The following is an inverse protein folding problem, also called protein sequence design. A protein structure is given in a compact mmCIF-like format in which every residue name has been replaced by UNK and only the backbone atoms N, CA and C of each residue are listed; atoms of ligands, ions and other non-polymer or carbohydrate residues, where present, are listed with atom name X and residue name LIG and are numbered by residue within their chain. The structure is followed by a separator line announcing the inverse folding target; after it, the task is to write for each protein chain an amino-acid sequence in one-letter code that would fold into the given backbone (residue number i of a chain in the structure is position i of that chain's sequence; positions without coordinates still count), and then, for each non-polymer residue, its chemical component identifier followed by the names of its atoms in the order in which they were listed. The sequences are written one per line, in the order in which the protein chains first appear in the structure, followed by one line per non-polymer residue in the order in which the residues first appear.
data_IF_579751017853
#
_entry.id   IF_579751017853
#
_cell.length_a   1.000
_cell.length_b   1.000
_cell.length_c   1.000
_cell.angle_alpha   90.00
_cell.angle_beta   90.00
_cell.angle_gamma   90.00
#
_symmetry.space_group_name_H-M   'P 1'
#
loop_
_entity.id
_entity.type
_entity.pdbx_description
1 polymer ?
#
# COMPACT_ATOMS: atom_id res chain seq x y z
N UNK A 1 27.41 -8.47 -2.12
CA UNK A 1 26.10 -8.35 -1.34
C UNK A 1 25.01 -8.60 -2.88
N UNK A 2 24.28 -9.39 -3.08
CA UNK A 2 23.47 -9.47 -4.53
C UNK A 2 22.26 -9.37 -4.18
N UNK A 3 21.89 -7.78 -4.87
CA UNK A 3 20.67 -7.56 -4.94
C UNK A 3 19.40 -8.77 -5.61
N UNK A 4 18.40 -9.09 -4.91
CA UNK A 4 17.61 -10.20 -5.47
C UNK A 4 16.31 -9.23 -6.09
N UNK A 5 16.06 -8.90 -7.70
CA UNK A 5 14.86 -8.76 -7.97
C UNK A 5 13.93 -10.32 -8.32
N UNK A 6 12.40 -10.31 -7.52
CA UNK A 6 11.60 -11.30 -8.22
C UNK A 6 10.00 -10.54 -8.63
N UNK A 7 9.83 -11.19 -9.42
CA UNK A 7 8.57 -11.27 -10.51
C UNK A 7 7.47 -12.23 -9.80
N UNK A 8 6.67 -11.65 -8.69
CA UNK A 8 5.71 -12.70 -8.86
C UNK A 8 4.34 -12.13 -8.99
N UNK A 9 3.70 -13.29 -9.69
CA UNK A 9 2.71 -12.64 -10.36
C UNK A 9 1.45 -13.37 -9.96
N UNK A 10 -0.15 -13.26 -10.11
CA UNK A 10 -1.26 -13.85 -10.28
C UNK A 10 -1.56 -13.63 -11.70
N UNK A 11 -2.39 -14.97 -12.09
CA UNK A 11 -3.15 -14.73 -13.66
C UNK A 11 -4.03 -15.38 -13.07
N UNK A 12 -5.69 -14.42 -13.76
CA UNK A 12 -6.71 -15.25 -13.41
C UNK A 12 -7.44 -16.35 -14.68
N UNK A 13 -6.46 -17.46 -14.88
CA UNK A 13 -6.56 -17.92 -16.05
C UNK A 13 -5.74 -19.30 -16.30
N UNK A 14 -5.47 -20.13 -17.09
CA UNK A 14 -4.77 -20.81 -17.30
C UNK A 14 -3.41 -20.50 -18.29
N UNK A 15 -2.44 -21.16 -17.83
CA UNK A 15 -0.98 -21.33 -18.80
C UNK A 15 -1.57 -20.89 -20.07
N UNK A 16 -2.12 -21.68 -20.72
CA UNK A 16 -2.20 -21.93 -22.03
C UNK A 16 -2.52 -20.20 -22.75
N UNK A 17 -3.26 -19.63 -21.99
CA UNK A 17 -4.00 -18.10 -22.30
C UNK A 17 -2.36 -17.47 -21.47
N UNK A 18 -1.67 -17.46 -20.64
CA UNK A 18 -0.93 -16.37 -19.56
C UNK A 18 0.33 -16.37 -20.80
N UNK A 19 1.12 -17.27 -21.35
CA UNK A 19 1.98 -17.10 -22.15
C UNK A 19 2.33 -16.51 -23.40
N UNK A 20 1.27 -16.39 -24.12
CA UNK A 20 0.92 -15.93 -25.14
C UNK A 20 0.68 -14.57 -24.79
N UNK A 21 -0.28 -14.34 -23.76
CA UNK A 21 -0.10 -12.96 -23.28
C UNK A 21 1.40 -12.27 -22.61
N UNK A 22 1.94 -12.71 -22.09
CA UNK A 22 3.37 -12.75 -21.35
C UNK A 22 4.13 -12.41 -22.79
N UNK A 23 4.64 -13.01 -23.43
CA UNK A 23 5.21 -13.17 -24.89
C UNK A 23 4.86 -11.62 -25.92
N UNK A 24 3.58 -11.28 -25.71
CA UNK A 24 3.00 -10.24 -26.22
C UNK A 24 3.24 -8.86 -25.35
N UNK A 25 3.28 -8.92 -24.09
CA UNK A 25 3.20 -7.74 -23.16
C UNK A 25 4.60 -7.56 -22.49
N UNK A 26 5.25 -8.56 -22.13
CA UNK A 26 6.04 -8.25 -21.50
C UNK A 26 7.34 -9.46 -21.57
N UNK A 27 8.01 -9.50 -22.87
CA UNK A 27 8.80 -10.52 -23.39
C UNK A 27 10.20 -10.65 -22.91
N UNK A 28 10.49 -9.11 -22.13
CA UNK A 28 11.87 -8.94 -21.37
C UNK A 28 11.95 -10.11 -20.33
N UNK A 29 10.71 -10.18 -19.85
CA UNK A 29 10.78 -11.22 -18.52
C UNK A 29 11.24 -12.48 -18.83
N UNK A 30 11.32 -12.97 -20.04
CA UNK A 30 10.98 -14.26 -20.50
C UNK A 30 11.01 -15.44 -19.71
N UNK A 31 9.36 -15.35 -18.97
CA UNK A 31 8.50 -16.01 -18.60
C UNK A 31 8.10 -17.51 -19.05
N UNK A 32 8.72 -18.62 -18.89
CA UNK A 32 8.56 -20.02 -19.48
C UNK A 32 7.75 -20.76 -18.57
N UNK A 33 7.00 -21.77 -18.78
CA UNK A 33 6.25 -22.72 -18.68
C UNK A 33 6.75 -23.31 -17.25
N UNK A 34 7.44 -23.52 -17.16
CA UNK A 34 8.48 -24.62 -16.08
C UNK A 34 8.31 -23.15 -14.31
N UNK A 35 8.30 -22.26 -14.87
CA UNK A 35 8.25 -21.38 -13.93
C UNK A 35 6.66 -20.95 -13.82
N UNK A 36 5.61 -21.32 -13.96
CA UNK A 36 4.36 -21.29 -13.73
C UNK A 36 3.79 -22.06 -12.66
N UNK A 37 3.65 -21.88 -11.77
CA UNK A 37 2.37 -23.37 -10.90
C UNK A 37 0.76 -22.69 -11.35
N UNK A 38 -0.08 -23.75 -11.90
CA UNK A 38 -1.42 -23.52 -11.56
C UNK A 38 -1.64 -23.98 -10.18
N UNK A 39 -3.07 -23.20 -9.59
CA UNK A 39 -3.55 -23.57 -8.84
C UNK A 39 -4.71 -23.08 -8.16
N UNK A 40 -5.47 -23.58 -7.27
CA UNK A 40 -6.77 -22.99 -6.44
C UNK A 40 -6.25 -21.58 -6.43
N UNK A 41 -7.60 -20.76 -6.09
CA UNK A 41 -7.05 -18.92 -5.86
C UNK A 41 -7.13 -19.42 -4.29
N UNK A 42 -6.99 -20.42 -3.29
CA UNK A 42 -7.06 -20.50 -2.35
C UNK A 42 -5.50 -20.67 -2.12
N UNK A 43 -4.97 -21.56 -2.77
CA UNK A 43 -3.78 -21.99 -2.75
C UNK A 43 -2.48 -20.38 -3.19
N UNK A 44 -3.26 -19.94 -4.04
CA UNK A 44 -2.84 -18.75 -4.24
C UNK A 44 -2.13 -17.70 -3.39
N UNK A 45 -3.08 -17.58 -2.49
CA UNK A 45 -3.18 -17.12 -0.88
C UNK A 45 -2.07 -17.54 0.32
N UNK A 46 -1.55 -18.90 0.20
CA UNK A 46 -1.11 -19.66 0.76
C UNK A 46 0.20 -19.30 -0.02
N UNK A 47 0.56 -19.38 -1.45
CA UNK A 47 1.83 -18.66 -1.80
C UNK A 47 2.30 -17.52 -1.55
N UNK A 48 1.69 -16.91 -1.88
CA UNK A 48 1.84 -15.12 -1.90
C UNK A 48 2.01 -14.45 0.22
N UNK A 49 1.60 -15.82 0.76
CA UNK A 49 1.51 -15.38 2.34
C UNK A 49 2.96 -16.20 2.69
N UNK A 50 3.72 -17.12 2.03
CA UNK A 50 4.75 -18.06 2.18
C UNK A 50 4.69 -18.89 2.43
N UNK A 51 3.16 -19.53 3.09
CA UNK A 51 3.04 -20.73 3.57
C UNK A 51 3.01 -22.07 2.54
N UNK A 52 2.89 -23.73 2.90
CA UNK A 52 2.97 -24.44 2.28
C UNK A 52 1.49 -24.38 1.86
N UNK A 53 1.60 -24.50 -0.10
CA UNK A 53 0.41 -24.60 -0.50
C UNK A 53 -0.93 -25.61 0.28
N UNK A 54 -0.70 -26.64 0.51
CA UNK A 54 -1.18 -28.12 0.68
C UNK A 54 -2.25 -27.64 2.89
N UNK A 55 -1.26 -26.29 3.32
CA UNK A 55 -1.82 -26.16 4.46
C UNK A 55 -2.72 -25.26 4.86
N UNK A 56 -4.56 -25.17 4.23
CA UNK A 56 -5.37 -24.35 4.19
C UNK A 56 -5.99 -24.10 5.58
N UNK A 57 -5.43 -25.02 6.73
CA UNK A 57 -5.67 -24.76 7.98
C UNK A 57 -5.16 -23.57 8.42
N UNK A 58 -3.42 -23.12 8.29
CA UNK A 58 -2.85 -22.35 8.72
C UNK A 58 -3.28 -20.88 8.56
N UNK A 59 -4.62 -20.89 7.42
CA UNK A 59 -5.22 -19.51 7.38
C UNK A 59 -5.65 -19.20 8.78
N UNK A 60 -6.34 -20.41 9.54
CA UNK A 60 -7.01 -20.15 10.68
C UNK A 60 -6.12 -20.03 12.07
N UNK A 61 -5.17 -19.61 11.75
CA UNK A 61 -4.12 -19.70 13.12
C UNK A 61 -3.64 -18.23 13.13
N UNK A 62 -4.34 -17.33 14.17
CA UNK A 62 -4.66 -16.11 14.47
C UNK A 62 -2.92 -16.16 15.34
N UNK A 63 -2.42 -16.76 15.97
CA UNK A 63 -0.60 -15.89 16.34
C UNK A 63 0.39 -15.97 15.11
N UNK A 64 1.19 -14.86 15.28
CA UNK A 64 1.77 -14.36 15.01
C UNK A 64 2.96 -14.87 15.29
N UNK A 65 4.09 -15.70 15.36
CA UNK A 65 5.09 -16.52 15.20
C UNK A 65 6.93 -15.44 15.45
N UNK A 66 6.77 -15.01 14.21
CA UNK A 66 7.79 -14.12 14.12
C UNK A 66 7.40 -12.55 14.07
N UNK A 67 7.44 -11.64 15.85
CA UNK A 67 7.43 -10.03 15.66
C UNK A 67 8.94 -9.82 14.84
N UNK A 68 8.77 -8.43 14.09
CA UNK A 68 9.99 -8.07 13.13
C UNK A 68 9.40 -6.45 13.45
N UNK A 69 10.46 -5.66 13.75
CA UNK A 69 10.55 -4.56 13.86
C UNK A 69 10.75 -3.93 12.57
N UNK A 70 9.87 -2.97 12.00
CA UNK A 70 9.66 -2.47 10.90
C UNK A 70 9.60 -1.21 10.68
N UNK A 71 10.15 -0.22 9.85
CA UNK A 71 9.88 0.84 9.49
C UNK A 71 9.39 0.90 8.26
N UNK A 72 8.30 1.45 7.39
CA UNK A 72 7.53 1.37 6.32
C UNK A 72 7.15 2.76 6.15
N UNK A 73 7.74 2.96 4.53
CA UNK A 73 6.88 4.43 4.03
C UNK A 73 6.94 3.76 2.58
N UNK A 74 5.54 5.20 1.62
CA UNK A 74 5.06 4.21 0.81
C UNK A 74 4.84 5.51 -0.38
N UNK A 75 4.85 5.48 -1.48
CA UNK A 75 4.55 6.61 -2.81
C UNK A 75 4.08 6.07 -3.85
N UNK A 76 3.69 7.05 -4.34
CA UNK A 76 2.51 6.51 -5.88
C UNK A 76 3.39 7.17 -7.16
N UNK A 77 4.11 6.14 -7.76
CA UNK A 77 4.71 6.33 -9.11
C UNK A 77 3.73 6.80 -10.10
N UNK A 78 2.94 8.05 -10.74
CA UNK A 78 2.66 8.11 -11.84
C UNK A 78 3.25 8.77 -12.91
N UNK A 79 4.30 8.70 -13.05
CA UNK A 79 5.28 8.12 -14.66
C UNK A 79 6.39 7.52 -14.09
N UNK A 80 7.08 6.53 -15.02
CA UNK A 80 7.97 5.73 -14.95
C UNK A 80 8.99 6.34 -14.37
N UNK A 81 9.90 6.14 -13.47
CA UNK A 81 10.77 6.24 -12.46
C UNK A 81 12.20 6.27 -13.96
N UNK A 82 12.71 7.01 -14.18
CA UNK A 82 13.88 6.73 -14.81
C UNK A 82 15.28 6.10 -14.42
N UNK A 83 15.46 5.55 -15.40
CA UNK A 83 17.06 4.26 -15.26
C UNK A 83 17.78 5.26 -14.20
N UNK A 84 18.14 6.38 -14.23
CA UNK A 84 19.28 6.27 -13.51
C UNK A 84 18.37 6.54 -11.73
N UNK A 85 17.54 6.85 -11.78
CA UNK A 85 16.36 6.83 -10.68
C UNK A 85 16.53 5.46 -9.75
N UNK A 86 16.28 4.28 -11.02
CA UNK A 86 16.06 3.03 -10.06
C UNK A 86 17.97 2.84 -10.15
N UNK A 87 18.74 3.14 -10.48
CA UNK A 87 20.19 3.20 -10.29
C UNK A 87 20.47 3.64 -8.59
N UNK A 88 20.11 4.96 -8.43
CA UNK A 88 19.77 5.80 -7.27
C UNK A 88 19.24 4.33 -6.02
N UNK A 89 18.10 4.03 -6.21
CA UNK A 89 17.87 2.88 -5.58
C UNK A 89 18.25 2.09 -4.84
N UNK A 90 19.12 0.89 -6.37
CA UNK A 90 20.01 -0.38 -5.91
C UNK A 90 21.60 0.47 -5.29
N UNK A 91 21.68 1.08 -5.48
CA UNK A 91 22.72 2.06 -4.12
C UNK A 91 22.48 2.31 -3.03
N UNK A 92 21.64 2.21 -2.80
CA UNK A 92 20.87 2.53 -1.05
C UNK A 92 20.81 1.11 -0.42
N UNK A 93 20.65 -0.15 -1.79
CA UNK A 93 20.26 -1.92 -0.98
C UNK A 93 21.81 -2.10 -0.92
N UNK A 94 22.95 -1.45 -1.37
CA UNK A 94 24.38 -1.63 -1.04
C UNK A 94 24.87 -1.25 0.44
N UNK A 95 24.08 -0.41 0.90
CA UNK A 95 24.44 0.03 2.16
C UNK A 95 24.35 -1.14 3.50
N UNK A 96 25.02 -1.23 4.62
CA UNK A 96 24.84 -2.65 5.62
C UNK A 96 23.83 -2.76 5.98
N UNK A 97 23.09 -1.11 6.21
CA UNK A 97 21.84 -0.64 7.08
C UNK A 97 20.29 -1.12 6.25
N UNK A 98 20.69 -1.58 4.68
CA UNK A 98 19.83 -2.20 3.84
C UNK A 98 19.68 -3.71 3.67
N UNK A 99 20.64 -4.31 5.09
CA UNK A 99 20.88 -5.94 4.45
C UNK A 99 19.19 -6.51 4.43
N UNK A 100 18.22 -6.24 5.25
CA UNK A 100 16.75 -6.57 5.22
C UNK A 100 16.01 -5.63 4.72
N UNK A 101 16.48 -4.74 4.09
CA UNK A 101 15.80 -3.72 3.38
C UNK A 101 14.49 -4.15 2.09
N UNK A 102 13.57 -4.08 1.64
CA UNK A 102 12.31 -4.27 0.81
C UNK A 102 11.78 -3.25 0.05
N UNK A 103 11.71 -3.02 -0.99
CA UNK A 103 10.92 -2.13 -1.63
C UNK A 103 9.93 -3.02 -2.99
N UNK A 104 8.94 -2.75 -2.19
CA UNK A 104 7.63 -3.87 -3.15
C UNK A 104 7.25 -2.71 -4.09
N UNK A 105 7.03 -3.33 -5.44
CA UNK A 105 6.16 -2.60 -6.58
C UNK A 105 4.82 -3.22 -6.87
N UNK A 106 3.66 -2.51 -6.16
CA UNK A 106 2.52 -3.31 -6.82
C UNK A 106 1.73 -2.43 -8.22
N UNK A 107 1.63 -3.26 -9.14
CA UNK A 107 0.98 -2.63 -10.33
C UNK A 107 -0.36 -2.26 -10.26
N UNK A 108 -0.88 -0.78 -10.56
CA UNK A 108 -2.32 -0.17 -10.86
C UNK A 108 -2.91 -0.43 -12.27
N UNK A 109 -3.91 0.27 -12.04
CA UNK A 109 -4.93 0.21 -13.47
C UNK A 109 -5.99 -0.54 -13.56
N UNK A 110 -6.35 -1.39 -14.69
CA UNK A 110 -7.63 -2.05 -15.00
C UNK A 110 -7.98 -1.24 -13.88
N UNK A 111 -9.26 -2.25 -13.35
CA UNK A 111 -10.60 -1.88 -11.90
C UNK A 111 -10.24 -0.32 -11.59
N UNK A 112 -9.04 -0.45 -11.02
CA UNK A 112 -8.72 0.78 -10.09
C UNK A 112 -8.69 2.26 -10.88
N UNK A 113 -8.46 2.30 -12.20
CA UNK A 113 -8.42 3.46 -12.93
C UNK A 113 -9.63 3.56 -13.45
N UNK A 114 -10.99 2.55 -13.12
CA UNK A 114 -12.13 3.13 -13.87
C UNK A 114 -13.46 3.51 -12.23
N UNK A 115 -12.44 3.56 -10.90
CA UNK A 115 -13.12 3.87 -10.50
C UNK A 115 -13.17 6.08 -10.08
N UNK A 116 -14.23 6.34 -9.68
CA UNK A 116 -14.01 7.71 -9.47
C UNK A 116 -12.88 7.51 -7.63
N UNK A 117 -11.82 9.06 -7.79
CA UNK A 117 -11.09 9.43 -6.72
C UNK A 117 -11.87 9.59 -5.49
N UNK A 118 -13.46 10.51 -5.40
CA UNK A 118 -14.23 10.80 -4.63
C UNK A 118 -15.38 9.45 -4.55
N UNK A 119 -15.34 8.54 -5.00
CA UNK A 119 -16.26 7.44 -4.77
C UNK A 119 -16.04 6.92 -3.39
N UNK A 120 -15.57 6.74 -2.60
CA UNK A 120 -14.65 5.79 -1.33
C UNK A 120 -13.91 7.33 -0.76
N UNK A 121 -13.17 6.63 0.55
CA UNK A 121 -12.35 7.83 1.15
C UNK A 121 -10.92 7.47 0.23
N UNK A 122 -10.97 6.21 -0.30
CA UNK A 122 -9.45 5.96 -0.43
C UNK A 122 -9.34 6.70 -1.41
N UNK A 123 -8.49 7.44 -2.10
CA UNK A 123 -8.39 8.66 -3.46
C UNK A 123 -7.78 8.03 -4.46
N UNK A 124 -6.67 7.18 -4.13
CA UNK A 124 -5.83 6.70 -5.33
C UNK A 124 -6.01 5.76 -6.21
N UNK A 125 -6.13 6.06 -7.22
CA UNK A 125 -6.53 5.23 -8.65
C UNK A 125 -5.52 4.45 -8.99
N UNK A 126 -4.07 4.80 -9.24
CA UNK A 126 -3.45 4.86 -9.93
C UNK A 126 -1.74 4.31 -9.06
N UNK A 127 -1.59 3.76 -8.03
CA UNK A 127 -0.38 3.39 -7.41
C UNK A 127 -0.27 3.15 -5.84
N UNK A 128 0.04 2.09 -4.69
CA UNK A 128 -0.60 1.65 -3.55
C UNK A 128 1.22 1.15 -3.01
N UNK A 129 1.60 1.19 -1.56
CA UNK A 129 0.71 1.23 -0.17
C UNK A 129 0.62 1.84 0.54
N UNK A 130 -0.66 2.39 1.53
CA UNK A 130 0.00 3.12 2.48
C UNK A 130 0.16 2.75 4.11
N UNK A 131 1.11 2.67 4.57
CA UNK A 131 1.92 2.43 5.95
C UNK A 131 1.29 3.63 6.63
N UNK A 132 1.00 3.16 7.88
CA UNK A 132 1.49 5.01 8.70
C UNK A 132 2.41 5.38 9.10
N UNK A 133 2.35 6.77 8.55
CA UNK A 133 4.07 7.46 8.39
C UNK A 133 3.72 8.45 9.15
N UNK A 134 4.18 8.49 10.63
CA UNK A 134 4.10 9.63 11.38
C UNK A 134 5.08 10.91 11.10
N UNK A 135 6.40 10.36 9.91
CA UNK A 135 7.31 11.69 9.90
C UNK A 135 6.39 12.64 8.67
N UNK A 136 5.39 12.47 7.71
CA UNK A 136 4.70 13.01 7.14
C UNK A 136 3.62 14.06 7.90
N UNK A 137 3.73 13.98 9.51
CA UNK A 137 3.03 14.93 9.70
C UNK A 137 2.06 13.96 11.27
N UNK A 138 2.25 14.87 12.37
CA UNK A 138 1.15 14.35 13.46
C UNK A 138 0.25 15.48 14.21
N UNK A 139 -0.79 14.93 15.01
CA UNK A 139 -1.64 15.46 15.57
C UNK A 139 -0.57 16.35 16.60
N UNK A 140 -0.99 17.64 17.71
CA UNK A 140 -0.72 17.41 18.61
C UNK A 140 -1.34 16.56 20.16
N UNK A 141 -1.01 15.97 20.95
CA UNK A 141 -1.39 15.07 21.80
C UNK A 141 -1.75 16.04 22.88
N UNK A 142 -1.60 17.20 23.10
CA UNK A 142 -2.23 17.98 23.79
C UNK A 142 -2.97 18.99 23.10
N UNK A 143 -4.36 19.00 23.87
CA UNK A 143 -4.87 20.50 23.34
C UNK A 143 -6.12 20.07 22.26
N UNK A 144 -6.78 20.73 21.58
CA UNK A 144 -7.62 20.62 20.62
C UNK A 144 -6.91 20.52 19.29
N UNK A 145 -6.96 19.28 18.61
CA UNK A 145 -6.14 19.19 17.17
C UNK A 145 -7.19 19.72 16.42
N UNK A 146 -6.45 20.72 15.20
CA UNK A 146 -6.25 21.61 14.26
C UNK A 146 -6.67 21.52 13.03
N UNK A 147 -7.63 21.68 12.37
CA UNK A 147 -7.97 21.34 10.83
C UNK A 147 -6.56 21.51 9.63
N UNK A 148 -5.89 22.73 10.54
CA UNK A 148 -4.60 23.01 9.54
C UNK A 148 -3.68 22.36 9.70
N UNK A 149 -3.49 21.70 10.81
CA UNK A 149 -2.56 20.77 11.00
C UNK A 149 -2.12 19.43 10.38
N UNK A 150 -3.92 19.16 10.93
CA UNK A 150 -4.23 17.71 9.95
C UNK A 150 -4.52 17.51 8.87
N UNK A 151 -4.49 18.51 8.13
CA UNK A 151 -4.39 18.75 6.27
C UNK A 151 -3.17 17.98 5.73
N UNK A 152 -1.83 18.75 6.60
CA UNK A 152 -0.83 18.37 5.76
C UNK A 152 -0.47 16.97 6.24
N UNK A 153 -1.07 15.83 6.71
CA UNK A 153 -0.36 14.43 6.12
C UNK A 153 -2.13 13.72 5.81
N UNK A 154 -3.38 14.47 6.12
CA UNK A 154 -4.25 13.88 5.74
C UNK A 154 -4.69 14.10 4.08
N UNK A 155 -4.26 15.27 3.55
CA UNK A 155 -4.37 15.84 2.09
C UNK A 155 -3.74 14.49 1.24
N UNK A 156 -2.63 14.16 1.91
CA UNK A 156 -1.35 13.24 1.27
C UNK A 156 -2.27 11.69 1.31
N UNK A 157 -3.00 11.41 2.51
CA UNK A 157 -3.87 10.49 2.57
C UNK A 157 -4.47 10.67 1.73
N UNK A 158 -5.92 11.46 1.87
CA UNK A 158 -7.22 11.21 1.26
C UNK A 158 -7.27 12.31 -0.07
N UNK A 159 -6.55 13.02 -0.25
CA UNK A 159 -6.66 13.82 -1.25
C UNK A 159 -7.81 14.92 -1.04
N UNK A 160 -8.56 15.00 -2.03
CA UNK A 160 -10.02 16.06 -1.90
C UNK A 160 -10.77 15.60 -1.34
N UNK A 161 -10.84 14.06 -0.74
CA UNK A 161 -11.76 13.50 0.43
C UNK A 161 -11.53 13.94 1.48
N UNK A 162 -10.39 14.79 1.99
CA UNK A 162 -10.12 14.84 3.38
C UNK A 162 -11.03 15.78 3.68
N UNK A 163 -11.57 17.19 3.40
CA UNK A 163 -12.52 17.67 3.68
C UNK A 163 -14.06 17.10 4.18
N UNK A 164 -14.26 16.31 2.79
CA UNK A 164 -15.62 15.25 3.15
C UNK A 164 -15.71 14.57 4.30
N UNK A 165 -14.45 14.30 5.08
CA UNK A 165 -13.98 13.36 5.68
C UNK A 165 -14.05 13.73 7.49
N UNK A 166 -13.54 14.95 7.63
CA UNK A 166 -14.16 16.39 8.44
C UNK A 166 -15.37 16.74 8.64
N UNK A 167 -16.11 16.67 7.87
CA UNK A 167 -17.52 17.37 7.90
C UNK A 167 -18.33 15.98 8.39
N UNK A 168 -17.96 14.30 7.84
CA UNK A 168 -18.78 13.36 8.33
C UNK A 168 -18.17 13.24 10.02
N UNK A 169 -16.77 13.42 10.22
CA UNK A 169 -16.21 13.41 11.93
C UNK A 169 -16.57 14.39 12.40
N UNK A 170 -16.90 15.31 12.27
CA UNK A 170 -17.35 16.67 13.18
C UNK A 170 -19.33 16.14 13.29
N UNK A 171 -19.85 15.48 12.22
CA UNK A 171 -21.01 14.73 12.75
C UNK A 171 -21.39 13.74 13.71
N UNK A 172 -20.53 12.92 13.47
CA UNK A 172 -20.45 11.80 14.52
C UNK A 172 -19.49 11.61 15.59
N UNK A 173 -18.79 12.32 15.67
CA UNK A 173 -17.86 12.40 17.22
C UNK A 173 -17.14 13.84 17.54
N UNK A 174 -17.80 14.97 17.31
CA UNK A 174 -17.50 15.77 17.57
C UNK A 174 -17.01 16.59 19.14
N UNK A 175 -16.85 15.54 19.85
CA UNK A 175 -15.97 15.86 20.92
C UNK A 175 -14.64 15.01 20.83
N UNK A 176 -14.22 14.15 19.53
CA UNK A 176 -13.15 13.68 19.15
C UNK A 176 -12.78 12.70 20.40
N UNK A 177 -13.98 11.78 20.66
CA UNK A 177 -13.58 10.78 21.51
C UNK A 177 -12.28 9.46 20.73
N UNK A 178 -12.56 9.39 19.42
CA UNK A 178 -11.71 8.89 18.78
C UNK A 178 -11.00 9.19 18.16
N UNK A 179 -9.27 9.16 18.87
CA UNK A 179 -8.33 10.00 18.26
C UNK A 179 -7.03 9.05 18.65
N UNK A 180 -6.27 9.81 17.62
CA UNK A 180 -4.53 9.48 17.87
C UNK A 180 -4.22 10.48 17.09
N UNK A 181 -2.25 10.15 16.90
CA UNK A 181 -1.42 11.10 16.38
C UNK A 181 -1.72 11.62 15.00
N UNK A 182 -2.96 10.92 14.09
CA UNK A 182 -3.19 11.15 13.00
C UNK A 182 -4.23 10.51 12.61
N UNK A 183 -5.58 11.30 13.49
CA UNK A 183 -6.61 10.82 13.15
C UNK A 183 -6.87 12.31 12.70
N UNK A 184 -8.26 11.78 11.67
CA UNK A 184 -9.17 13.12 10.99
C UNK A 184 -9.94 13.79 12.93
N UNK A 185 -9.83 15.50 12.12
CA UNK A 185 -10.15 16.41 13.29
C UNK A 185 -11.59 16.31 13.30
N UNK A 186 -12.41 17.04 14.21
CA UNK A 186 -14.14 17.28 14.20
C UNK A 186 -13.57 18.69 13.52
N UNK A 187 -14.50 19.55 13.17
CA UNK A 187 -14.02 20.98 13.21
C UNK A 187 -14.95 21.69 14.38
N UNK A 188 -14.40 22.41 15.14
CA UNK A 188 -14.48 23.47 16.32
C UNK A 188 -15.07 24.30 15.55
N UNK A 189 -16.60 24.29 14.92
CA UNK A 189 -17.28 25.31 15.45
C UNK A 189 -17.02 26.11 16.42
N UNK A 190 -16.67 27.34 17.07
CA UNK A 190 -16.96 28.40 17.48
C UNK A 190 -18.28 28.53 17.82
N UNK A 191 -19.00 27.39 19.28
CA UNK A 191 -19.70 27.87 19.83
C UNK A 191 -19.83 27.86 21.40
N UNK A 192 -20.05 28.78 22.06
CA UNK A 192 -20.38 29.44 22.89
C UNK A 192 -19.11 29.91 24.09
N UNK A 193 -19.08 30.82 23.92
CA UNK A 193 -18.20 31.58 25.23
C UNK A 193 -18.52 31.56 26.38
#
# INVERSE_FOLDING_TARGET
MTIRASFNSIFLGGIDRLLPLMQKGFPELGLVREDCTEMSWIQSILYFAGFPIESNEVLLNRTQPNVRYFKAKSDYVQKPIPENGLEGIWRLFYEPEAEEAEVILSPYGGRMDEISESAIPFPHRAAYINYRDLDIGVNNNEGKISYAQASVWGIKYFKNNFDRLVRVKTAIDPENFFRNEQSIPPRWTKKDD
#
